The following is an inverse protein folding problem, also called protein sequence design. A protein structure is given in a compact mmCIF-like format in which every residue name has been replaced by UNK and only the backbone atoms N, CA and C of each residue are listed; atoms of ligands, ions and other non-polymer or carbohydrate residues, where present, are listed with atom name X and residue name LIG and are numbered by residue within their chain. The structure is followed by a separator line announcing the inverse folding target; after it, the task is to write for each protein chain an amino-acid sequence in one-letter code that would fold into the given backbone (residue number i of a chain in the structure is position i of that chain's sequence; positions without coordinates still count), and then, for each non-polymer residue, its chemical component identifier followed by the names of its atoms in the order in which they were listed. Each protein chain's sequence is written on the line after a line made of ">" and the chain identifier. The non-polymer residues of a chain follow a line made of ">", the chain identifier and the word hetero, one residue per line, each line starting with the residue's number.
data_IF_571789010767
#
_entry.id   IF_571789010767
#
_cell.length_a   1.000
_cell.length_b   1.000
_cell.length_c   1.000
_cell.angle_alpha   90.00
_cell.angle_beta   90.00
_cell.angle_gamma   90.00
#
_symmetry.space_group_name_H-M   'P 1'
#
loop_
_entity.id
_entity.type
_entity.pdbx_description
1 polymer ?
#
# COMPACT_ATOMS: atom_id res chain seq x y z
N UNK A 1 16.77 25.91 21.53
CA UNK A 1 15.98 26.33 20.11
C UNK A 1 15.09 24.95 19.76
N UNK A 2 14.21 24.38 19.71
CA UNK A 2 13.87 23.48 19.73
C UNK A 2 13.53 23.58 17.94
N UNK A 3 13.82 22.55 17.59
CA UNK A 3 13.23 22.19 15.91
C UNK A 3 12.31 21.24 16.87
N UNK A 4 10.52 21.82 16.60
CA UNK A 4 9.24 21.22 16.41
C UNK A 4 9.41 20.63 15.03
N UNK A 5 9.88 18.75 15.74
CA UNK A 5 8.82 17.99 14.11
C UNK A 5 7.85 18.49 13.85
N UNK A 6 7.94 18.91 12.40
CA UNK A 6 7.24 18.93 11.42
C UNK A 6 6.74 17.37 11.47
N UNK A 7 5.46 17.02 11.45
CA UNK A 7 4.80 16.01 11.20
C UNK A 7 5.10 15.71 9.76
N UNK A 8 5.75 15.35 9.00
CA UNK A 8 5.64 14.91 7.59
C UNK A 8 5.63 13.97 6.79
N UNK A 9 4.31 13.10 7.77
CA UNK A 9 3.74 11.68 7.56
C UNK A 9 2.58 11.67 6.03
N UNK A 10 2.85 11.82 5.07
CA UNK A 10 2.39 11.72 3.61
C UNK A 10 2.82 12.69 2.91
N UNK A 11 4.17 12.72 2.85
CA UNK A 11 5.07 13.49 1.40
C UNK A 11 4.92 12.88 0.22
N UNK A 12 4.71 11.30 0.31
CA UNK A 12 4.36 10.80 -0.84
C UNK A 12 3.28 9.49 -0.63
N UNK A 13 2.53 9.52 -1.69
CA UNK A 13 1.18 8.55 -1.90
C UNK A 13 1.71 7.21 -2.58
N UNK A 14 0.89 6.16 -2.69
CA UNK A 14 0.68 5.23 -3.23
C UNK A 14 -0.54 5.41 -4.49
N UNK A 15 -0.73 5.18 -5.38
CA UNK A 15 -1.59 4.69 -6.61
C UNK A 15 -2.29 3.57 -6.37
N UNK A 16 -3.73 2.98 -6.94
CA UNK A 16 -4.00 1.92 -6.76
C UNK A 16 -3.09 0.66 -7.43
N UNK A 17 -2.02 0.80 -8.02
CA UNK A 17 -1.11 0.16 -9.14
C UNK A 17 0.37 -0.13 -8.09
N UNK A 18 -0.18 0.56 -6.73
CA UNK A 18 1.24 0.74 -5.99
C UNK A 18 2.73 1.63 -6.56
N UNK A 19 2.06 2.44 -7.05
CA UNK A 19 3.57 3.32 -7.59
C UNK A 19 3.59 4.54 -6.71
N UNK A 20 4.49 4.65 -6.40
CA UNK A 20 4.92 6.18 -5.66
C UNK A 20 4.67 6.98 -6.20
N UNK A 21 4.23 8.57 -5.88
CA UNK A 21 3.74 9.90 -6.55
C UNK A 21 3.88 11.01 -5.10
N UNK A 22 3.58 12.16 -5.55
CA UNK A 22 3.50 13.11 -5.07
C UNK A 22 2.67 14.22 -5.61
N UNK A 23 1.98 15.15 -4.72
CA UNK A 23 1.52 16.07 -5.61
C UNK A 23 1.69 17.34 -5.15
N UNK A 24 1.35 18.43 -6.50
CA UNK A 24 2.06 19.84 -6.32
C UNK A 24 2.19 20.95 -5.32
N UNK A 25 0.65 20.43 -4.51
CA UNK A 25 0.03 20.53 -3.51
C UNK A 25 0.96 20.48 -2.26
N UNK A 26 1.13 19.44 -1.71
CA UNK A 26 1.73 18.74 -1.06
C UNK A 26 3.25 19.40 -1.34
N UNK A 27 3.95 19.53 -1.84
CA UNK A 27 4.92 20.25 -2.33
C UNK A 27 5.42 21.53 -1.60
N UNK A 28 3.93 22.48 -2.20
CA UNK A 28 4.02 23.63 -1.76
C UNK A 28 3.69 23.84 -0.11
N UNK A 29 2.79 23.02 0.35
CA UNK A 29 2.74 23.31 1.37
C UNK A 29 3.27 23.43 2.65
N UNK A 30 4.79 21.79 2.46
CA UNK A 30 5.48 21.64 3.04
C UNK A 30 6.51 22.67 2.70
N UNK A 31 6.60 22.92 2.03
CA UNK A 31 7.66 24.52 1.76
C UNK A 31 6.97 25.80 2.07
N UNK A 32 5.69 25.57 2.66
CA UNK A 32 5.04 27.00 2.66
C UNK A 32 5.48 28.29 1.50
N UNK A 33 5.49 27.55 0.26
CA UNK A 33 5.60 28.42 -0.90
C UNK A 33 3.77 28.40 -1.44
N UNK A 34 3.74 29.19 -2.41
CA UNK A 34 2.23 29.87 -3.14
C UNK A 34 2.39 28.57 -3.99
N UNK A 35 1.50 27.69 -4.48
CA UNK A 35 0.71 26.38 -4.91
C UNK A 35 1.06 27.14 -6.70
N UNK A 36 0.27 28.43 -6.67
CA UNK A 36 1.14 28.69 -8.39
C UNK A 36 2.29 28.76 -8.59
N UNK A 37 3.32 28.98 -7.34
CA UNK A 37 5.03 29.24 -8.06
C UNK A 37 5.61 28.01 -8.10
N UNK A 38 5.43 26.60 -7.76
CA UNK A 38 5.52 25.36 -8.11
C UNK A 38 5.17 25.46 -9.21
N UNK A 39 3.40 25.21 -9.65
CA UNK A 39 2.91 24.96 -10.80
C UNK A 39 3.57 25.88 -12.15
N UNK A 40 3.74 26.77 -11.85
CA UNK A 40 4.72 27.55 -12.96
C UNK A 40 6.21 26.74 -13.28
N UNK A 41 6.59 26.62 -12.08
CA UNK A 41 7.88 25.83 -12.32
C UNK A 41 8.06 24.30 -13.19
N UNK A 42 6.58 23.94 -12.97
CA UNK A 42 6.47 22.65 -13.94
C UNK A 42 6.29 23.08 -15.22
N UNK A 43 5.12 24.05 -15.53
CA UNK A 43 4.97 24.51 -16.86
C UNK A 43 5.74 25.04 -17.71
N UNK A 44 6.80 25.83 -16.70
CA UNK A 44 7.92 26.39 -17.55
C UNK A 44 9.04 25.57 -18.40
N UNK A 45 8.89 24.24 -17.57
CA UNK A 45 10.25 23.39 -17.77
C UNK A 45 9.69 21.77 -18.14
N UNK A 46 8.17 21.92 -18.39
CA UNK A 46 7.15 21.04 -18.96
C UNK A 46 7.83 20.11 -19.81
N UNK A 47 8.65 20.43 -20.93
CA UNK A 47 9.64 19.56 -21.62
C UNK A 47 11.09 18.42 -20.61
N UNK A 48 11.21 18.74 -19.94
CA UNK A 48 12.09 18.22 -19.17
C UNK A 48 11.23 16.86 -18.07
N UNK A 49 9.82 17.55 -17.93
CA UNK A 49 9.08 16.60 -16.89
C UNK A 49 8.49 15.60 -17.69
N UNK A 50 8.32 15.33 -19.38
CA UNK A 50 7.68 14.42 -19.92
C UNK A 50 9.10 13.04 -20.46
N UNK A 51 10.14 13.92 -20.16
CA UNK A 51 11.26 13.07 -20.24
C UNK A 51 11.22 11.99 -18.98
N UNK A 52 10.69 12.29 -18.16
CA UNK A 52 10.57 10.98 -16.85
C UNK A 52 8.99 10.50 -17.04
N UNK A 53 8.28 10.90 -18.17
CA UNK A 53 6.63 9.75 -18.25
C UNK A 53 5.95 11.27 -18.70
N UNK A 54 4.53 10.69 -18.69
CA UNK A 54 3.04 11.85 -18.96
C UNK A 54 3.05 12.41 -17.57
N UNK A 55 3.33 13.72 -17.34
CA UNK A 55 2.80 14.90 -15.96
C UNK A 55 0.93 14.49 -15.93
N UNK A 56 0.57 13.82 -15.25
CA UNK A 56 -0.34 14.06 -14.50
C UNK A 56 -1.39 15.28 -14.06
N UNK A 57 -1.86 14.98 -13.75
CA UNK A 57 -3.24 16.89 -13.09
C UNK A 57 -4.28 16.22 -12.89
N UNK A 58 -5.05 16.87 -11.73
CA UNK A 58 -6.13 16.41 -11.10
C UNK A 58 -6.29 18.18 -11.24
N UNK A 59 -7.92 18.36 -11.50
CA UNK A 59 -8.63 19.75 -11.85
C UNK A 59 -9.36 20.32 -9.86
N UNK A 60 -9.04 20.59 -9.43
CA UNK A 60 -9.72 20.76 -7.84
C UNK A 60 -10.09 22.71 -7.60
N UNK A 61 -11.47 22.43 -6.82
CA UNK A 61 -11.91 23.65 -7.02
C UNK A 61 -11.60 24.73 -5.89
N UNK A 62 -11.56 25.61 -5.92
CA UNK A 62 -10.45 26.29 -4.85
C UNK A 62 -11.98 27.02 -4.24
N UNK A 63 -11.90 27.35 -3.13
CA UNK A 63 -13.11 28.14 -2.05
C UNK A 63 -13.49 29.61 -3.19
N UNK A 64 -11.99 29.91 -3.98
CA UNK A 64 -13.06 31.38 -4.54
C UNK A 64 -13.81 30.97 -5.89
N UNK A 65 -14.06 29.60 -6.07
CA UNK A 65 -14.72 29.46 -7.30
C UNK A 65 -13.93 29.22 -8.72
N UNK A 66 -12.39 29.34 -8.56
CA UNK A 66 -11.84 28.92 -9.32
C UNK A 66 -11.39 27.51 -9.53
N UNK A 67 -10.72 27.02 -10.59
CA UNK A 67 -10.42 25.86 -10.61
C UNK A 67 -8.74 26.10 -10.56
N UNK A 68 -7.99 25.12 -9.92
CA UNK A 68 -6.37 25.01 -9.67
C UNK A 68 -6.22 23.44 -10.26
N UNK A 69 -5.27 23.49 -11.24
CA UNK A 69 -4.49 22.41 -11.52
C UNK A 69 -3.53 21.70 -10.31
N UNK A 70 -3.84 20.57 -10.06
CA UNK A 70 -2.84 19.95 -8.97
C UNK A 70 -2.16 19.10 -9.98
N UNK A 71 -0.91 19.01 -10.04
CA UNK A 71 0.13 17.68 -10.80
C UNK A 71 0.61 16.79 -9.96
N UNK A 72 0.33 15.67 -10.43
CA UNK A 72 0.81 13.95 -10.07
C UNK A 72 1.90 14.15 -10.62
N UNK A 73 2.88 13.92 -9.67
CA UNK A 73 4.57 13.95 -10.03
C UNK A 73 4.96 12.16 -8.98
N UNK A 74 5.75 11.64 -9.91
CA UNK A 74 6.47 10.12 -10.17
C UNK A 74 7.55 10.61 -9.11
N UNK A 75 8.32 9.92 -9.04
CA UNK A 75 9.69 10.06 -8.09
C UNK A 75 10.47 10.88 -8.94
N UNK A 76 11.28 10.70 -10.46
CA UNK A 76 11.61 11.28 -10.77
C UNK A 76 11.37 12.53 -11.16
N UNK A 77 10.14 12.57 -11.36
CA UNK A 77 9.62 14.14 -11.77
C UNK A 77 9.71 15.09 -10.65
N UNK A 78 9.46 14.92 -9.30
CA UNK A 78 9.30 15.22 -7.99
C UNK A 78 10.49 15.70 -7.74
N UNK A 79 11.81 14.69 -8.12
CA UNK A 79 13.39 14.72 -7.90
C UNK A 79 13.62 16.35 -8.98
N UNK A 80 13.32 16.16 -9.82
CA UNK A 80 13.66 17.04 -11.04
C UNK A 80 13.00 18.00 -10.41
N UNK A 81 11.75 18.44 -9.91
CA UNK A 81 11.19 19.91 -9.62
C UNK A 81 11.75 20.20 -8.61
N UNK A 82 12.51 19.29 -7.31
CA UNK A 82 13.03 20.09 -6.17
C UNK A 82 14.67 20.23 -6.48
N UNK A 83 14.91 20.14 -7.91
CA UNK A 83 16.39 20.73 -8.46
C UNK A 83 16.05 22.02 -8.81
N UNK A 84 15.04 22.59 -9.79
CA UNK A 84 14.53 24.20 -9.72
C UNK A 84 14.63 24.98 -8.45
N UNK A 85 14.24 24.51 -7.36
CA UNK A 85 13.53 25.26 -6.29
C UNK A 85 15.10 25.98 -5.81
N UNK A 86 15.21 26.80 -5.15
CA UNK A 86 16.05 27.79 -4.74
C UNK A 86 16.68 26.83 -3.34
N UNK A 87 18.09 26.95 -2.97
CA UNK A 87 18.82 25.98 -2.07
C UNK A 87 18.62 26.07 -1.29
N UNK A 88 17.62 26.77 -0.47
CA UNK A 88 17.05 27.55 1.13
C UNK A 88 17.58 26.34 1.94
N UNK A 89 17.72 26.47 3.72
CA UNK A 89 17.91 25.55 4.56
C UNK A 89 16.64 24.60 4.63
N UNK A 90 15.49 25.26 4.05
CA UNK A 90 14.25 24.66 4.84
C UNK A 90 14.15 23.56 3.10
N UNK A 91 14.57 23.83 1.87
CA UNK A 91 14.24 23.75 0.69
C UNK A 91 15.33 22.47 0.93
N UNK A 92 16.52 22.55 1.18
CA UNK A 92 17.52 21.34 1.42
C UNK A 92 17.05 20.18 2.36
N UNK A 93 16.21 20.24 3.63
CA UNK A 93 15.97 19.64 5.11
C UNK A 93 13.95 18.70 4.16
N UNK A 94 13.70 19.52 3.31
CA UNK A 94 12.41 19.03 2.26
C UNK A 94 12.96 18.12 1.41
N UNK A 95 13.87 18.30 0.68
CA UNK A 95 14.63 17.25 -0.60
C UNK A 95 15.24 16.31 0.09
N UNK A 96 15.82 16.28 1.53
CA UNK A 96 16.39 15.13 1.83
C UNK A 96 14.94 13.99 2.45
N UNK A 97 13.94 14.69 2.93
CA UNK A 97 12.59 13.57 3.56
C UNK A 97 12.07 13.55 2.16
N UNK A 98 11.52 14.36 1.71
CA UNK A 98 11.20 13.55 -0.05
C UNK A 98 11.88 12.46 -0.52
N UNK A 99 13.23 12.33 -0.92
CA UNK A 99 13.73 11.82 -1.34
C UNK A 99 13.76 9.66 -0.30
N UNK A 100 14.02 10.33 0.90
CA UNK A 100 13.82 9.14 2.03
C UNK A 100 12.31 8.43 1.77
N UNK A 101 11.24 9.36 1.44
CA UNK A 101 10.05 8.68 1.55
C UNK A 101 9.49 7.82 0.59
N UNK A 102 10.17 8.42 -0.70
CA UNK A 102 10.40 8.16 -2.04
C UNK A 102 10.99 6.59 -1.71
N UNK A 103 11.88 6.43 -1.18
CA UNK A 103 12.99 5.16 -0.99
C UNK A 103 12.05 4.56 -0.22
N UNK A 104 11.74 4.54 1.18
CA UNK A 104 11.17 3.80 1.78
C UNK A 104 9.60 3.26 1.35
N UNK A 105 8.85 3.78 0.54
CA UNK A 105 8.09 3.32 -0.10
C UNK A 105 8.12 2.51 -1.43
N UNK A 106 9.45 2.62 -2.68
CA UNK A 106 9.79 1.89 -2.96
C UNK A 106 10.40 0.86 -2.32
N UNK A 107 10.60 0.96 -1.50
CA UNK A 107 11.13 -0.73 -0.70
C UNK A 107 10.23 -1.23 -0.03
N UNK A 108 9.13 -0.69 0.03
CA UNK A 108 7.46 -1.42 0.92
C UNK A 108 7.44 -2.53 -0.54
N UNK A 109 6.67 -1.43 -1.47
CA UNK A 109 6.37 -1.85 -2.79
C UNK A 109 7.17 -2.94 -3.85
N UNK A 110 8.69 -3.12 -3.56
CA UNK A 110 9.26 -4.14 -3.76
C UNK A 110 9.18 -5.51 -3.10
N UNK A 111 8.95 -5.19 -1.48
CA UNK A 111 8.72 -6.29 -0.34
C UNK A 111 7.36 -6.34 -1.22
N UNK A 112 6.52 -5.94 -1.10
CA UNK A 112 5.14 -6.05 -1.56
C UNK A 112 4.96 -7.48 -2.92
N UNK A 113 5.33 -7.14 -4.07
CA UNK A 113 5.87 -7.68 -5.45
C UNK A 113 6.19 -9.03 -5.00
N UNK A 114 7.56 -9.38 -4.13
CA UNK A 114 8.01 -10.35 -3.53
C UNK A 114 7.27 -11.34 -2.79
N UNK A 115 6.40 -11.17 -2.32
CA UNK A 115 5.97 -11.13 -1.21
C UNK A 115 4.63 -11.89 -1.84
N UNK A 116 3.72 -11.14 -2.79
CA UNK A 116 2.75 -11.49 -3.97
C UNK A 116 2.91 -12.68 -4.75
N UNK A 117 4.87 -12.41 -5.54
CA UNK A 117 4.69 -13.59 -6.50
C UNK A 117 5.07 -15.11 -5.63
N UNK A 118 5.16 -14.96 -3.74
CA UNK A 118 5.39 -15.87 -3.14
C UNK A 118 4.30 -16.95 -2.75
N UNK A 119 3.19 -16.03 -2.65
CA UNK A 119 1.91 -16.03 -2.15
C UNK A 119 1.42 -17.22 -3.31
N UNK A 120 1.00 -16.82 -4.60
CA UNK A 120 0.71 -17.36 -6.21
C UNK A 120 0.71 -19.00 -5.84
N UNK A 121 1.83 -19.88 -5.75
CA UNK A 121 1.90 -21.17 -5.54
C UNK A 121 1.01 -21.65 -4.45
N UNK A 122 1.26 -21.01 -3.18
CA UNK A 122 0.42 -21.35 -1.78
C UNK A 122 -0.72 -21.24 -2.48
N UNK A 123 -1.11 -20.13 -2.86
CA UNK A 123 -3.17 -19.61 -3.42
C UNK A 123 -3.13 -20.93 -4.28
N UNK A 124 -2.13 -21.21 -4.92
CA UNK A 124 -2.79 -22.66 -6.24
C UNK A 124 -2.90 -23.96 -5.31
N UNK A 125 -2.25 -24.08 -4.25
CA UNK A 125 -2.16 -25.13 -3.45
C UNK A 125 -3.61 -25.13 -2.32
N UNK A 126 -4.33 -23.87 -2.30
CA UNK A 126 -5.21 -23.56 -1.10
C UNK A 126 -6.29 -24.11 -2.31
N UNK A 127 -6.66 -23.46 -3.33
CA UNK A 127 -7.32 -24.02 -4.17
C UNK A 127 -7.68 -25.30 -4.33
N UNK A 128 -6.74 -26.28 -4.34
CA UNK A 128 -6.54 -27.72 -4.86
C UNK A 128 -7.16 -28.50 -3.38
N UNK A 129 -6.21 -28.00 -2.15
CA UNK A 129 -7.24 -28.81 -1.14
C UNK A 129 -8.34 -28.63 -0.92
N UNK A 130 -8.87 -26.89 -1.32
CA UNK A 130 -10.20 -27.30 -1.24
C UNK A 130 -10.95 -27.56 -2.09
N UNK A 131 -10.72 -28.17 -3.17
CA UNK A 131 -11.25 -28.83 -4.50
C UNK A 131 -11.00 -30.55 -3.99
N UNK A 132 -10.47 -30.92 -3.10
CA UNK A 132 -10.56 -32.44 -2.90
C UNK A 132 -10.86 -32.32 -1.06
N UNK A 133 -11.82 -31.55 -0.68
CA UNK A 133 -11.84 -31.86 0.57
C UNK A 133 -13.15 -31.96 0.86
N UNK A 134 -13.66 -32.75 1.72
CA UNK A 134 -14.72 -33.97 1.58
C UNK A 134 -15.92 -32.91 1.85
N UNK A 135 -16.01 -31.43 2.78
CA UNK A 135 -17.03 -31.11 2.83
C UNK A 135 -17.19 -29.56 1.67
N UNK A 136 -16.65 -29.83 0.99
CA UNK A 136 -16.30 -28.76 -0.42
C UNK A 136 -17.68 -28.58 -0.97
N UNK A 137 -18.61 -27.14 -0.79
CA UNK A 137 -19.38 -26.78 -1.80
C UNK A 137 -19.39 -25.23 -2.60
N UNK A 138 -20.39 -25.11 -3.28
CA UNK A 138 -20.38 -23.68 -4.06
C UNK A 138 -19.58 -22.66 -3.16
N UNK A 139 -20.01 -22.50 -2.52
CA UNK A 139 -19.79 -21.26 -1.56
C UNK A 139 -18.21 -21.81 -0.45
N UNK A 140 -17.66 -22.71 -0.57
CA UNK A 140 -16.26 -23.17 0.32
C UNK A 140 -14.64 -21.86 -0.04
N UNK A 141 -15.35 -21.71 -1.53
CA UNK A 141 -13.28 -21.07 -2.05
C UNK A 141 -13.59 -19.52 -1.19
N UNK A 142 -14.80 -19.33 -1.49
CA UNK A 142 -15.71 -18.00 -0.73
C UNK A 142 -15.37 -18.11 0.47
N UNK A 143 -16.08 -18.53 1.43
CA UNK A 143 -15.90 -18.53 2.49
C UNK A 143 -14.57 -19.01 3.82
N UNK A 144 -13.66 -19.86 2.97
CA UNK A 144 -12.46 -20.06 3.51
C UNK A 144 -11.64 -18.83 3.18
N UNK A 145 -11.60 -18.17 1.80
CA UNK A 145 -10.62 -16.81 1.30
C UNK A 145 -11.14 -15.65 2.39
N UNK A 146 -12.38 -15.91 2.58
CA UNK A 146 -13.30 -14.23 3.48
C UNK A 146 -13.11 -14.81 4.95
N UNK A 147 -12.74 -15.99 5.37
CA UNK A 147 -12.35 -16.14 7.00
C UNK A 147 -10.78 -15.60 7.23
N UNK A 148 -9.95 -15.88 6.13
CA UNK A 148 -8.29 -15.80 6.16
C UNK A 148 -8.53 -14.25 6.18
N UNK A 149 -9.13 -13.59 5.13
CA UNK A 149 -8.63 -12.21 5.37
C UNK A 149 -9.57 -11.52 6.60
N UNK A 150 -10.38 -12.11 6.69
CA UNK A 150 -11.10 -11.26 7.90
C UNK A 150 -10.61 -11.74 9.45
N UNK A 151 -9.96 -12.90 9.03
CA UNK A 151 -8.90 -13.14 10.48
C UNK A 151 -7.75 -11.62 10.38
N UNK A 152 -7.06 -11.59 9.07
CA UNK A 152 -5.69 -10.62 9.45
C UNK A 152 -6.52 -9.13 9.43
N UNK A 153 -7.47 -8.79 8.65
CA UNK A 153 -7.61 -7.45 8.35
C UNK A 153 -9.12 -6.89 8.64
N UNK A 154 -9.74 -7.76 9.20
CA UNK A 154 -11.20 -7.48 9.46
C UNK A 154 -12.23 -7.46 8.80
N UNK A 155 -12.07 -7.55 6.86
CA UNK A 155 -12.51 -7.14 6.09
C UNK A 155 -12.51 -8.76 5.43
N UNK A 156 -13.98 -8.94 4.91
CA UNK A 156 -14.04 -9.83 3.58
C UNK A 156 -13.37 -9.28 2.07
N UNK A 157 -13.29 -10.31 1.34
CA UNK A 157 -12.74 -9.72 0.16
C UNK A 157 -13.44 -8.33 -0.75
N UNK A 158 -14.73 -8.90 -0.86
CA UNK A 158 -15.92 -7.81 -1.19
C UNK A 158 -15.50 -6.53 -0.23
N UNK A 159 -15.38 -6.32 0.87
CA UNK A 159 -15.32 -5.05 1.56
C UNK A 159 -13.77 -4.43 1.42
N UNK A 160 -13.09 -5.21 1.21
CA UNK A 160 -11.55 -4.76 0.61
C UNK A 160 -11.32 -3.72 -0.60
N UNK A 161 -12.22 -4.37 -1.63
CA UNK A 161 -11.76 -4.25 -2.78
C UNK A 161 -13.16 -3.51 -3.29
N UNK A 162 -14.22 -2.88 -2.86
CA UNK A 162 -15.32 -2.17 -2.80
C UNK A 162 -15.84 -1.54 -4.59
N UNK A 163 -15.79 -2.83 -5.30
CA UNK A 163 -16.38 -3.24 -6.37
C UNK A 163 -14.89 -2.61 -7.41
N UNK A 164 -14.00 -2.19 -7.27
CA UNK A 164 -13.04 -1.73 -7.85
C UNK A 164 -12.31 -2.74 -8.37
N UNK A 165 -11.53 -2.82 -9.62
CA UNK A 165 -11.41 -4.44 -10.86
C UNK A 165 -9.92 -4.51 -10.22
N UNK A 166 -9.93 -4.66 -9.30
CA UNK A 166 -8.16 -5.10 -8.23
C UNK A 166 -8.98 -6.15 -7.17
N UNK A 167 -7.76 -7.38 -6.98
CA UNK A 167 -7.97 -8.12 -6.24
C UNK A 167 -7.70 -8.22 -4.75
N UNK A 168 -8.44 -8.74 -3.90
CA UNK A 168 -8.49 -8.28 -2.12
C UNK A 168 -6.68 -8.17 -1.59
N UNK A 169 -5.88 -9.24 -2.25
CA UNK A 169 -4.51 -9.17 -2.16
C UNK A 169 -3.83 -7.87 -2.83
N UNK A 170 -4.22 -7.30 -3.32
CA UNK A 170 -3.33 -6.29 -4.23
C UNK A 170 -3.69 -4.77 -2.86
N UNK A 171 -4.86 -5.24 -2.10
CA UNK A 171 -5.03 -4.04 -1.58
C UNK A 171 -4.21 -4.29 0.28
N UNK A 172 -3.44 -5.72 0.32
CA UNK A 172 -2.82 -5.94 1.30
C UNK A 172 -1.66 -5.32 1.47
N UNK A 173 -1.07 -4.61 2.64
CA UNK A 173 0.61 -4.83 2.99
C UNK A 173 1.32 -6.00 2.60
N UNK A 174 2.84 -5.78 2.81
CA UNK A 174 4.01 -7.03 2.52
C UNK A 174 3.70 -7.68 3.71
N UNK A 175 3.52 -7.03 5.41
CA UNK A 175 3.36 -7.47 6.25
C UNK A 175 2.24 -8.17 6.40
N UNK A 176 0.89 -7.49 5.60
CA UNK A 176 -0.35 -8.88 6.16
C UNK A 176 -0.41 -10.12 5.01
N UNK A 177 0.57 -9.65 4.22
CA UNK A 177 0.32 -10.92 2.75
C UNK A 177 1.63 -11.86 3.37
N UNK A 178 2.19 -11.76 4.25
CA UNK A 178 3.12 -12.53 4.95
C UNK A 178 2.31 -13.23 5.63
N UNK A 179 1.23 -12.62 6.95
CA UNK A 179 0.43 -13.50 7.73
C UNK A 179 -0.48 -13.98 6.86
N UNK A 180 -0.72 -13.43 6.00
CA UNK A 180 -2.10 -14.53 5.11
C UNK A 180 -1.16 -15.50 4.71
N UNK A 181 -0.46 -15.77 3.78
CA UNK A 181 0.10 -16.35 3.16
C UNK A 181 0.63 -18.15 4.47
N UNK A 182 1.42 -17.47 5.52
CA UNK A 182 1.24 -18.47 6.58
C UNK A 182 -0.09 -19.04 7.17
N UNK A 183 -1.10 -18.17 7.51
CA UNK A 183 -2.01 -18.82 7.90
C UNK A 183 -3.09 -19.50 6.42
N UNK A 184 -2.95 -19.15 5.21
CA UNK A 184 -3.81 -19.73 4.02
C UNK A 184 -2.46 -21.43 4.12
N UNK A 185 -1.22 -21.65 4.43
CA UNK A 185 -0.58 -22.81 4.82
C UNK A 185 -1.24 -23.37 5.77
N UNK A 186 -1.82 -23.32 7.16
CA UNK A 186 -2.21 -23.74 8.02
C UNK A 186 -3.85 -24.39 7.65
N UNK A 187 -4.09 -24.02 6.93
CA UNK A 187 -5.69 -24.07 6.32
C UNK A 187 -5.96 -25.20 5.52
N UNK A 188 -4.05 -25.24 4.47
CA UNK A 188 -4.56 -26.24 3.34
C UNK A 188 -4.49 -27.63 4.52
N UNK A 189 -3.23 -27.45 5.47
CA UNK A 189 -3.02 -29.06 6.09
C UNK A 189 -4.44 -29.21 6.85
N UNK A 190 -5.12 -28.26 7.28
CA UNK A 190 -6.73 -28.48 8.22
C UNK A 190 -7.38 -29.41 7.28
N UNK A 191 -7.54 -28.40 6.10
CA UNK A 191 -8.43 -29.06 4.73
C UNK A 191 -7.72 -30.46 4.17
N UNK A 192 -6.62 -30.90 4.27
CA UNK A 192 -6.00 -31.85 4.21
C UNK A 192 -7.05 -32.74 5.13
N UNK A 193 -6.34 -33.16 6.33
CA UNK A 193 -6.75 -33.64 7.27
C UNK A 193 -8.13 -33.44 7.63
N UNK A 194 -9.23 -33.48 6.83
CA UNK A 194 -10.63 -32.94 6.52
C UNK A 194 -11.25 -32.83 7.96
N UNK A 195 -10.67 -31.53 8.48
CA UNK A 195 -11.51 -30.54 9.15
C UNK A 195 -12.57 -29.81 8.70
N UNK A 196 -13.58 -30.01 9.94
CA UNK A 196 -14.78 -29.01 9.29
C UNK A 196 -14.74 -27.83 9.08
N UNK A 197 -15.52 -26.53 8.36
CA UNK A 197 -15.20 -25.47 8.25
C UNK A 197 -15.47 -24.90 9.44
N UNK A 198 -16.08 -25.36 10.36
CA UNK A 198 -16.26 -25.11 12.15
C UNK A 198 -15.16 -25.20 12.67
N UNK A 199 -14.23 -26.34 12.67
CA UNK A 199 -13.28 -26.52 13.55
C UNK A 199 -11.64 -25.89 12.64
N UNK A 200 -12.21 -25.41 11.64
CA UNK A 200 -11.02 -24.72 11.14
C UNK A 200 -11.28 -23.11 11.38
N UNK A 201 -12.38 -22.48 11.32
CA UNK A 201 -12.76 -21.42 12.16
C UNK A 201 -12.54 -20.78 13.38
N UNK A 202 -12.26 -22.42 14.09
CA UNK A 202 -12.07 -21.89 15.87
C UNK A 202 -10.32 -22.50 15.57
N UNK A 203 -10.03 -23.09 15.18
CA UNK A 203 -8.27 -23.46 15.05
C UNK A 203 -8.19 -21.84 14.84
N UNK A 204 -8.15 -21.27 13.50
CA UNK A 204 -7.21 -20.38 12.98
C UNK A 204 -7.82 -18.56 13.48
N UNK A 205 -9.36 -18.56 14.51
CA UNK A 205 -9.43 -17.45 15.04
C UNK A 205 -8.96 -17.79 16.67
N UNK A 206 -8.60 -18.66 17.22
CA UNK A 206 -8.03 -18.58 18.43
C UNK A 206 -6.65 -18.01 18.52
N UNK A 207 -6.14 -17.03 18.80
CA UNK A 207 -5.30 -16.02 19.12
C UNK A 207 -3.87 -16.71 19.41
N UNK A 208 -2.76 -16.80 18.90
CA UNK A 208 -1.35 -16.96 19.69
C UNK A 208 -1.71 -17.28 21.19
N UNK A 209 -1.93 -17.99 22.13
CA UNK A 209 -1.64 -18.05 23.24
C UNK A 209 -0.50 -17.50 23.14
N UNK A 210 0.50 -16.59 23.44
CA UNK A 210 1.35 -16.67 24.69
C UNK A 210 1.79 -17.81 25.47
N UNK A 211 2.90 -18.52 24.45
CA UNK A 211 3.46 -19.63 24.77
C UNK A 211 4.51 -18.87 25.98
N UNK A 212 4.25 -18.42 27.00
CA UNK A 212 5.14 -18.05 28.05
C UNK A 212 5.92 -19.60 28.61
N UNK A 213 6.99 -19.67 27.76
CA UNK A 213 8.40 -20.40 28.32
C UNK A 213 8.10 -20.40 29.81
N UNK A 214 7.30 -21.33 30.72
CA UNK A 214 7.78 -21.21 31.78
C UNK A 214 9.36 -22.59 31.74
N UNK A 215 9.66 -21.73 32.17
CA UNK A 215 11.34 -22.40 32.64
C UNK A 215 11.07 -23.05 33.97
N UNK A 216 10.88 -23.81 34.19
CA UNK A 216 10.98 -24.85 35.32
C UNK A 216 12.16 -24.63 35.72
N UNK A 217 12.20 -24.45 37.10
CA UNK A 217 13.43 -24.00 38.06
C UNK A 217 13.78 -25.84 37.99
#
# INVERSE_FOLDING_TARGET
>A
MEITQTDFSNLVLLSDKKEPYTLSTIISDNLKMKHHSITRIIRRHEADFLEFGKVGHNVQALRSGQNEKVYILNEEQATLLVTYLRNTPKVREFKKMLVREFYKLRDEVNKFKIERELEKPVRKSLTQAIREWSYNNKWAYKNITDLLLTTIVGKTAKQLTNNKNITAYDVLTSEQLTKYKKLENQVISLLELNFTYGDIKKAIKKEPHNVGYVLAN
#
